data_IF_942233911669
#
_entry.id   IF_942233911669
#
_cell.length_a   1.000
_cell.length_b   1.000
_cell.length_c   1.000
_cell.angle_alpha   90.00
_cell.angle_beta   90.00
_cell.angle_gamma   90.00
#
_symmetry.space_group_name_H-M   'P 1'
#
loop_
_entity.id
_entity.type
_entity.pdbx_description
1 polymer ?
#
# COMPACT_ATOMS: atom_id res chain seq x y z
N UNK A 1 -16.81 9.56 -6.49
CA UNK A 1 -15.57 8.83 -6.24
C UNK A 1 -14.48 9.89 -5.64
N UNK A 2 -13.96 9.20 -4.88
CA UNK A 2 -13.01 9.96 -3.47
C UNK A 2 -12.01 9.71 -4.60
N UNK A 3 -11.42 10.71 -4.41
CA UNK A 3 -9.83 11.55 -5.12
C UNK A 3 -8.86 10.78 -4.15
N UNK A 4 -7.89 10.01 -4.57
CA UNK A 4 -6.58 9.03 -3.56
C UNK A 4 -5.36 9.81 -4.13
N UNK A 5 -4.78 9.90 -3.70
CA UNK A 5 -2.82 9.94 -3.91
C UNK A 5 -2.29 8.79 -4.26
N UNK A 6 -3.05 7.98 -3.98
CA UNK A 6 -2.52 6.43 -4.53
C UNK A 6 -2.17 6.11 -5.64
N UNK A 7 -3.06 6.80 -6.78
CA UNK A 7 -2.45 7.10 -8.04
C UNK A 7 -1.65 8.03 -8.75
N UNK A 8 -1.15 8.72 -7.49
CA UNK A 8 -0.21 9.62 -7.61
C UNK A 8 1.51 9.18 -7.60
N UNK A 9 1.27 8.49 -6.41
CA UNK A 9 2.36 7.82 -5.80
C UNK A 9 2.95 6.46 -5.73
N UNK A 10 1.85 5.75 -6.12
CA UNK A 10 1.83 4.08 -5.60
C UNK A 10 1.80 4.24 -4.49
N UNK A 11 0.73 4.76 -3.32
CA UNK A 11 0.93 4.91 -1.96
C UNK A 11 0.81 3.09 -1.69
N UNK A 12 1.02 2.26 -0.07
CA UNK A 12 0.75 1.45 0.12
C UNK A 12 0.42 2.12 1.35
N UNK A 13 -0.90 1.41 1.84
CA UNK A 13 -1.57 -0.23 1.50
C UNK A 13 -2.33 0.14 0.22
N UNK A 14 -2.97 -1.33 -0.68
CA UNK A 14 -3.61 -0.93 -2.20
C UNK A 14 -4.32 -2.25 -2.05
N UNK A 15 -5.05 -2.05 -2.85
CA UNK A 15 -5.97 -3.37 -3.29
C UNK A 15 -5.70 -4.09 -4.08
N UNK A 16 -4.41 -3.13 -5.38
CA UNK A 16 -3.93 -3.59 -6.30
C UNK A 16 -2.94 -4.81 -6.13
N UNK A 17 -2.64 -4.77 -4.95
CA UNK A 17 -1.29 -5.63 -4.59
C UNK A 17 -2.28 -7.43 -3.74
N UNK A 18 -2.05 -7.94 -4.16
CA UNK A 18 -2.78 -9.44 -3.33
C UNK A 18 -1.87 -9.97 -2.47
N UNK A 19 -0.58 -9.97 -3.40
CA UNK A 19 0.68 -10.50 -2.75
C UNK A 19 2.04 -10.18 -2.79
N UNK A 20 3.24 -10.37 -1.84
CA UNK A 20 4.63 -9.76 -2.38
C UNK A 20 4.89 -10.18 -3.40
N UNK A 21 4.53 -11.01 -3.93
CA UNK A 21 5.14 -10.63 -5.28
C UNK A 21 4.47 -8.81 -6.31
N UNK A 22 3.53 -9.34 -6.29
CA UNK A 22 2.66 -8.29 -7.30
C UNK A 22 3.24 -6.85 -6.04
N UNK A 23 3.46 -6.90 -4.88
CA UNK A 23 4.05 -5.65 -4.11
C UNK A 23 5.35 -5.00 -4.76
N UNK A 24 6.20 -6.46 -5.07
CA UNK A 24 7.59 -5.92 -5.51
C UNK A 24 7.08 -5.40 -7.11
N UNK A 25 6.62 -6.36 -7.25
CA UNK A 25 6.53 -5.76 -8.78
C UNK A 25 5.72 -3.97 -9.22
N UNK A 26 4.98 -4.08 -8.68
CA UNK A 26 4.21 -2.43 -8.74
C UNK A 26 5.26 -1.63 -7.98
N UNK A 27 6.14 -2.38 -6.77
CA UNK A 27 7.16 -1.05 -6.60
C UNK A 27 8.30 -0.71 -7.47
N UNK A 28 8.65 -1.85 -8.55
CA UNK A 28 9.28 -1.20 -9.69
C UNK A 28 9.13 -0.16 -10.33
N UNK A 29 7.86 0.18 -10.64
CA UNK A 29 7.25 0.68 -11.56
C UNK A 29 7.10 2.15 -11.80
N UNK A 30 7.85 2.93 -11.93
CA UNK A 30 8.16 4.58 -11.90
C UNK A 30 6.42 4.80 -11.32
N UNK A 31 6.80 6.13 -10.70
CA UNK A 31 5.19 6.99 -10.13
C UNK A 31 4.81 7.92 -11.05
N UNK A 32 3.83 8.73 -10.79
CA UNK A 32 3.61 9.29 -11.95
C UNK A 32 4.14 11.02 -11.08
N UNK A 33 4.74 11.07 -9.38
CA UNK A 33 5.16 11.97 -9.27
C UNK A 33 6.82 11.96 -10.17
N UNK A 34 7.17 10.89 -10.40
CA UNK A 34 8.85 10.93 -10.84
C UNK A 34 8.97 10.71 -11.94
N UNK A 35 8.07 10.47 -12.84
CA UNK A 35 7.84 10.58 -13.88
C UNK A 35 7.34 12.23 -14.88
N UNK A 36 6.16 12.55 -14.29
CA UNK A 36 5.86 14.10 -14.42
C UNK A 36 5.16 14.51 -13.78
N UNK A 37 6.11 15.25 -12.71
CA UNK A 37 5.53 16.00 -11.81
C UNK A 37 4.51 17.10 -11.69
N UNK A 38 4.44 18.05 -12.75
CA UNK A 38 3.50 18.95 -13.36
C UNK A 38 2.08 18.42 -13.28
N UNK A 39 1.68 16.96 -13.79
CA UNK A 39 0.36 16.18 -14.02
C UNK A 39 0.20 15.95 -12.33
N UNK A 40 1.21 15.18 -11.47
CA UNK A 40 1.22 14.75 -10.52
C UNK A 40 0.63 15.98 -9.43
N UNK A 41 1.00 16.89 -9.70
CA UNK A 41 1.00 18.20 -8.91
C UNK A 41 -0.75 18.68 -9.27
N UNK A 42 -1.19 18.38 -10.51
CA UNK A 42 -2.23 19.34 -10.74
C UNK A 42 -3.41 17.92 -10.70
N UNK A 43 -3.21 16.97 -10.64
CA UNK A 43 -4.04 15.87 -9.71
C UNK A 43 -4.30 15.63 -8.39
N UNK A 44 -2.81 16.36 -7.58
CA UNK A 44 -3.01 16.68 -6.21
C UNK A 44 -3.89 17.69 -5.62
N UNK A 45 -3.99 18.96 -6.25
CA UNK A 45 -4.85 19.92 -6.47
C UNK A 45 -6.60 19.45 -5.90
N UNK A 46 -6.66 18.69 -6.71
CA UNK A 46 -8.26 18.28 -6.50
C UNK A 46 -8.38 17.85 -5.12
N UNK A 47 -7.61 17.05 -4.77
CA UNK A 47 -7.53 16.47 -3.49
C UNK A 47 -7.96 17.50 -2.28
N UNK A 48 -9.26 17.08 -1.62
CA UNK A 48 -9.43 17.55 -0.39
C UNK A 48 -9.58 16.76 0.94
N UNK A 49 -9.02 17.66 1.95
CA UNK A 49 -9.14 16.59 3.00
C UNK A 49 -8.20 15.22 3.28
N UNK A 50 -8.09 14.19 4.35
CA UNK A 50 -7.49 13.19 4.16
C UNK A 50 -7.72 11.76 4.29
N UNK A 51 -9.21 12.01 4.02
CA UNK A 51 -9.96 10.64 4.11
C UNK A 51 -9.75 10.06 3.11
N UNK A 52 -9.06 8.43 2.97
CA UNK A 52 -9.11 7.66 1.95
C UNK A 52 -9.59 6.33 2.68
N UNK A 53 -10.18 5.69 0.90
CA UNK A 53 -10.79 4.20 1.64
C UNK A 53 -9.50 3.62 2.08
N UNK A 54 -9.86 2.15 3.07
CA UNK A 54 -9.52 1.51 3.98
C UNK A 54 -9.23 0.21 2.92
N UNK A 55 -7.99 -0.11 1.98
CA UNK A 55 -8.20 -1.16 1.32
C UNK A 55 -7.89 -2.90 1.49
N UNK A 56 -9.19 -3.55 1.61
CA UNK A 56 -9.83 -4.58 2.45
C UNK A 56 -8.52 -5.71 1.68
N UNK A 57 -8.12 -5.86 0.85
CA UNK A 57 -7.44 -6.87 -0.19
C UNK A 57 -6.21 -6.62 -0.24
N UNK A 58 -5.27 -5.77 0.53
CA UNK A 58 -4.19 -5.59 0.27
C UNK A 58 -3.47 -6.91 1.23
N UNK A 59 -2.24 -7.53 0.06
CA UNK A 59 -1.96 -8.71 0.52
C UNK A 59 -2.92 -10.09 1.10
N UNK A 60 -4.19 -10.15 0.86
CA UNK A 60 -5.15 -10.72 1.04
C UNK A 60 -4.60 -12.48 1.29
N UNK A 61 -3.74 -12.89 -0.34
CA UNK A 61 -3.48 -14.17 -0.25
C UNK A 61 -2.31 -14.28 0.04
N UNK A 62 -1.19 -13.62 0.85
CA UNK A 62 -0.47 -13.71 1.57
C UNK A 62 -1.13 -14.55 3.81
N UNK A 63 0.13 -15.19 3.73
CA UNK A 63 -0.08 -15.15 5.59
C UNK A 63 0.65 -13.96 6.18
N UNK A 64 0.11 -13.23 6.86
CA UNK A 64 0.50 -11.90 7.51
C UNK A 64 1.20 -12.39 9.10
N UNK A 65 1.20 -13.58 9.35
CA UNK A 65 1.22 -13.99 10.83
C UNK A 65 2.98 -14.17 10.77
N UNK A 66 3.31 -13.95 11.91
CA UNK A 66 4.75 -14.70 12.16
C UNK A 66 4.98 -16.05 11.91
N UNK A 67 6.16 -16.03 11.03
CA UNK A 67 6.61 -17.09 10.19
C UNK A 67 7.40 -18.22 10.85
N UNK A 68 7.21 -19.59 10.90
CA UNK A 68 7.60 -20.54 11.72
C UNK A 68 8.93 -20.38 12.50
N UNK A 69 9.64 -19.93 11.94
CA UNK A 69 11.21 -19.93 11.56
C UNK A 69 11.76 -18.32 12.21
N UNK A 70 10.80 -17.81 12.80
CA UNK A 70 11.34 -16.15 13.27
C UNK A 70 11.27 -16.28 14.64
N UNK A 71 12.23 -15.75 15.71
CA UNK A 71 12.12 -15.14 16.86
C UNK A 71 11.13 -14.89 17.41
N UNK A 72 10.16 -13.92 16.83
CA UNK A 72 9.07 -13.24 17.39
C UNK A 72 8.24 -14.21 17.72
N UNK A 73 7.62 -15.06 16.94
CA UNK A 73 7.02 -16.54 16.64
C UNK A 73 6.73 -16.76 18.49
N UNK A 74 7.69 -17.03 19.33
CA UNK A 74 8.16 -17.63 20.61
C UNK A 74 7.14 -16.14 21.86
N UNK A 75 6.69 -15.44 21.08
CA UNK A 75 6.54 -14.55 21.99
C UNK A 75 4.87 -14.76 21.82
N UNK A 76 4.17 -14.53 23.03
CA UNK A 76 2.68 -14.86 22.76
C UNK A 76 2.26 -13.59 21.95
N UNK A 77 0.73 -14.46 21.17
CA UNK A 77 -0.04 -13.52 20.15
C UNK A 77 -0.08 -12.26 21.02
N UNK A 78 -0.61 -12.06 22.17
CA UNK A 78 -1.37 -10.65 22.99
C UNK A 78 0.05 -9.81 23.20
N UNK A 79 0.97 -9.80 22.36
CA UNK A 79 2.14 -8.54 22.12
C UNK A 79 1.38 -8.06 20.84
N UNK A 80 0.96 -8.50 20.23
CA UNK A 80 0.19 -8.04 19.40
C UNK A 80 -1.13 -7.35 18.57
N UNK A 81 -2.17 -8.17 20.04
CA UNK A 81 -3.68 -8.04 20.03
C UNK A 81 -4.07 -7.25 21.17
#
# INVERSE_FOLDING_TARGET
MIKSPSNVFHCLPSDKMLSFRDLRDYQMLPTLADSDPEQARKKLKDIRGYLVVFPFFFLCKEKLALALSTKERYLPISVWT
#
